data_IF_432745257813
#
_entry.id   IF_432745257813
#
_cell.length_a   1.000
_cell.length_b   1.000
_cell.length_c   1.000
_cell.angle_alpha   90.00
_cell.angle_beta   90.00
_cell.angle_gamma   90.00
#
_symmetry.space_group_name_H-M   'P 1'
#
loop_
_entity.id
_entity.type
_entity.pdbx_description
1 polymer ?
#
# COMPACT_ATOMS: atom_id res chain seq x y z
N UNK A 1 -33.34 -22.35 -25.38
CA UNK A 1 -32.11 -22.54 -25.35
C UNK A 1 -31.55 -22.65 -23.66
N UNK A 2 -30.89 -23.89 -23.38
CA UNK A 2 -30.51 -23.95 -22.03
C UNK A 2 -29.15 -23.16 -22.25
N UNK A 3 -29.00 -22.51 -21.28
CA UNK A 3 -27.90 -21.78 -21.03
C UNK A 3 -26.70 -22.54 -20.87
N UNK A 4 -25.75 -22.52 -21.53
CA UNK A 4 -24.57 -23.49 -20.77
C UNK A 4 -24.25 -22.37 -19.49
N UNK A 5 -23.72 -23.12 -18.17
CA UNK A 5 -23.73 -22.51 -16.94
C UNK A 5 -21.94 -21.73 -17.12
N UNK A 6 -22.49 -20.76 -16.88
CA UNK A 6 -20.65 -20.10 -16.37
C UNK A 6 -19.69 -20.54 -16.13
N UNK A 7 -18.45 -21.19 -16.18
CA UNK A 7 -17.58 -21.54 -15.56
C UNK A 7 -16.98 -20.15 -14.36
N UNK A 8 -17.05 -20.42 -13.44
CA UNK A 8 -16.32 -19.69 -12.15
C UNK A 8 -14.87 -20.26 -12.03
N UNK A 9 -14.01 -19.14 -11.59
CA UNK A 9 -13.15 -19.87 -11.10
C UNK A 9 -12.57 -18.95 -9.56
N UNK A 10 -11.88 -19.67 -8.59
CA UNK A 10 -11.61 -18.55 -7.56
C UNK A 10 -10.42 -17.80 -7.69
N UNK A 11 -10.23 -16.64 -6.98
CA UNK A 11 -8.86 -15.75 -6.95
C UNK A 11 -7.86 -16.48 -6.80
N UNK A 12 -7.82 -17.37 -6.27
CA UNK A 12 -6.60 -18.14 -5.79
C UNK A 12 -5.78 -19.08 -6.43
N UNK A 13 -7.23 -19.93 -7.39
CA UNK A 13 -6.55 -20.66 -9.01
C UNK A 13 -6.20 -19.71 -10.00
N UNK A 14 -6.73 -18.44 -10.28
CA UNK A 14 -6.62 -17.71 -11.22
C UNK A 14 -4.69 -17.09 -10.73
N UNK A 15 -4.60 -16.59 -9.68
CA UNK A 15 -3.45 -15.85 -9.18
C UNK A 15 -2.36 -17.43 -8.95
N UNK A 16 -2.49 -18.18 -8.63
CA UNK A 16 -1.66 -19.50 -8.58
C UNK A 16 -1.16 -19.89 -10.30
N UNK A 17 -2.23 -19.89 -11.36
CA UNK A 17 -2.12 -20.02 -12.89
C UNK A 17 -1.36 -18.46 -13.01
N UNK A 18 -1.40 -17.43 -12.67
CA UNK A 18 -0.68 -16.36 -13.59
C UNK A 18 0.67 -15.80 -13.04
N UNK A 19 1.35 -15.75 -11.37
CA UNK A 19 1.54 -15.53 -10.95
C UNK A 19 2.70 -16.61 -9.65
N UNK A 20 1.94 -18.05 -9.58
CA UNK A 20 2.26 -18.81 -9.01
C UNK A 20 1.41 -18.93 -7.88
N UNK A 21 2.30 -20.28 -6.94
CA UNK A 21 1.44 -20.69 -5.90
C UNK A 21 1.62 -19.40 -4.25
N UNK A 22 1.39 -19.61 -3.65
CA UNK A 22 1.65 -18.60 -2.43
C UNK A 22 3.27 -18.83 -1.71
N UNK A 23 3.77 -18.10 -1.94
CA UNK A 23 5.05 -18.78 -0.77
C UNK A 23 6.19 -18.47 -2.00
N UNK A 24 6.20 -18.62 -2.97
CA UNK A 24 7.07 -18.19 -4.05
C UNK A 24 7.64 -16.86 -4.43
N UNK A 25 9.09 -16.38 -4.28
CA UNK A 25 9.63 -15.63 -4.54
C UNK A 25 8.66 -14.71 -5.63
N UNK A 26 7.82 -14.91 -6.57
CA UNK A 26 7.25 -14.76 -7.68
C UNK A 26 5.78 -13.65 -7.09
N UNK A 27 5.14 -14.48 -6.31
CA UNK A 27 4.34 -14.69 -6.06
C UNK A 27 4.37 -12.98 -4.40
N UNK A 28 5.34 -13.72 -3.65
CA UNK A 28 5.49 -12.46 -2.51
C UNK A 28 5.56 -11.49 -3.00
N UNK A 29 6.80 -11.51 -4.31
CA UNK A 29 7.47 -9.96 -4.83
C UNK A 29 5.59 -9.29 -5.09
N UNK A 30 4.75 -9.91 -5.76
CA UNK A 30 3.61 -9.13 -6.23
C UNK A 30 2.65 -9.22 -5.57
N UNK A 31 2.41 -9.32 -4.26
CA UNK A 31 1.95 -9.19 -3.03
C UNK A 31 2.02 -8.33 -2.25
N UNK A 32 3.85 -7.92 -2.09
CA UNK A 32 4.18 -7.11 -1.29
C UNK A 32 4.12 -5.48 -2.17
N UNK A 33 3.91 -5.54 -3.79
CA UNK A 33 4.44 -4.48 -4.32
C UNK A 33 2.46 -4.01 -4.37
N UNK A 34 1.42 -5.10 -4.23
CA UNK A 34 -0.12 -4.84 -4.16
C UNK A 34 -0.06 -4.42 -2.74
N UNK A 35 0.42 -4.45 -1.72
CA UNK A 35 0.74 -4.14 -0.16
C UNK A 35 0.86 -2.57 -0.58
N UNK A 36 2.29 -1.93 -1.67
CA UNK A 36 2.62 -0.98 -1.56
C UNK A 36 2.16 0.26 -1.96
N UNK A 37 1.25 -0.04 -3.23
CA UNK A 37 0.48 0.01 -3.94
C UNK A 37 -0.81 0.59 -3.01
N UNK A 38 -0.87 -0.63 -2.31
CA UNK A 38 -2.34 0.41 -0.86
C UNK A 38 -2.38 0.98 -0.43
N UNK A 39 -0.36 1.33 0.33
CA UNK A 39 0.13 2.40 0.44
C UNK A 39 -0.35 4.10 0.49
N UNK A 40 -0.12 3.81 -0.87
CA UNK A 40 0.18 5.05 -1.37
C UNK A 40 -1.27 5.38 -1.75
N UNK A 41 -2.45 4.40 -1.87
CA UNK A 41 -3.83 5.10 -2.25
C UNK A 41 -4.29 5.78 -0.63
N UNK A 42 -3.84 4.81 0.80
CA UNK A 42 -3.73 5.85 1.71
C UNK A 42 -3.70 6.80 1.99
N UNK A 43 -2.30 7.42 1.81
CA UNK A 43 -1.85 8.82 1.76
C UNK A 43 -2.62 9.37 0.87
N UNK A 44 -2.66 9.09 -0.56
CA UNK A 44 -3.68 9.94 -0.89
C UNK A 44 -4.78 10.39 -1.07
N UNK A 45 -5.65 9.38 -0.13
CA UNK A 45 -6.81 8.95 0.79
C UNK A 45 -6.65 10.26 1.78
N UNK A 46 -6.00 10.18 2.66
CA UNK A 46 -5.69 11.13 3.35
C UNK A 46 -5.15 12.79 3.33
N UNK A 47 -4.33 12.70 2.14
CA UNK A 47 -3.98 14.14 1.76
C UNK A 47 -5.49 14.82 1.32
N UNK A 48 -6.57 14.03 0.35
CA UNK A 48 -7.83 14.43 -0.16
C UNK A 48 -8.78 15.03 0.60
N UNK A 49 -8.49 13.95 2.28
CA UNK A 49 -9.35 14.29 2.92
C UNK A 49 -9.26 15.36 3.88
N UNK A 50 -7.65 16.02 3.72
CA UNK A 50 -7.54 17.30 4.47
C UNK A 50 -7.51 18.48 3.04
N UNK A 51 -7.60 18.29 2.03
CA UNK A 51 -8.19 18.90 0.97
C UNK A 51 -6.98 19.58 0.76
N UNK A 52 -5.39 18.76 0.93
CA UNK A 52 -4.57 19.57 0.20
C UNK A 52 -4.33 19.10 -1.26
N UNK A 53 -3.55 19.77 -1.63
CA UNK A 53 -2.70 19.27 -2.87
C UNK A 53 -1.38 18.42 -2.75
N UNK A 54 -1.04 18.30 -3.98
CA UNK A 54 0.16 17.14 -3.66
C UNK A 54 1.94 18.26 -3.13
N UNK A 55 1.46 19.47 -3.89
CA UNK A 55 1.99 20.27 -3.44
C UNK A 55 1.99 21.36 -2.04
N UNK A 56 1.52 21.60 -1.85
CA UNK A 56 0.82 21.73 -0.69
C UNK A 56 1.29 20.85 0.22
N UNK A 57 1.14 19.11 0.21
CA UNK A 57 1.51 18.51 1.22
C UNK A 57 3.00 18.23 1.34
N UNK A 58 3.63 18.33 -0.11
CA UNK A 58 5.03 18.62 -0.40
C UNK A 58 5.73 19.76 0.45
N UNK A 59 4.64 20.95 0.81
CA UNK A 59 5.59 21.75 1.07
C UNK A 59 5.34 21.74 2.80
N UNK A 60 4.54 20.96 3.04
CA UNK A 60 4.05 20.69 4.83
C UNK A 60 5.25 19.27 5.29
N UNK A 61 5.78 18.37 4.44
CA UNK A 61 6.79 17.69 4.96
C UNK A 61 7.89 17.98 4.51
N UNK A 62 8.13 19.23 3.58
CA UNK A 62 9.29 19.55 3.45
C UNK A 62 10.57 18.79 1.93
N UNK A 63 9.15 18.63 1.19
CA UNK A 63 9.60 17.94 -0.13
C UNK A 63 9.07 17.85 -1.26
N UNK A 64 9.67 17.75 -2.76
CA UNK A 64 8.94 18.32 -3.66
C UNK A 64 7.96 17.35 -4.01
N UNK A 65 7.03 18.58 -5.23
CA UNK A 65 5.81 17.56 -5.36
C UNK A 65 5.96 16.04 -6.21
N UNK A 66 7.01 15.99 -7.17
CA UNK A 66 7.37 14.99 -7.59
C UNK A 66 7.51 13.69 -6.67
N UNK A 67 8.24 13.72 -5.59
CA UNK A 67 8.57 13.10 -4.47
C UNK A 67 7.17 12.41 -3.81
N UNK A 68 5.77 13.18 -3.34
CA UNK A 68 4.48 13.06 -3.35
C UNK A 68 4.18 12.22 -4.09
N UNK A 69 3.87 12.79 -5.46
CA UNK A 69 3.33 12.25 -6.32
C UNK A 69 4.10 10.32 -6.85
N UNK A 70 5.24 10.64 -6.71
CA UNK A 70 5.59 9.15 -6.58
C UNK A 70 5.23 8.60 -5.16
N UNK A 71 5.58 8.82 -4.07
CA UNK A 71 5.19 8.24 -3.16
C UNK A 71 3.32 7.97 -2.98
N UNK A 72 2.44 8.34 -3.97
CA UNK A 72 1.14 8.27 -3.87
C UNK A 72 0.92 6.99 -4.99
N UNK A 73 1.59 7.38 -6.21
CA UNK A 73 1.63 5.94 -7.09
C UNK A 73 2.30 4.86 -7.51
N UNK A 74 3.31 5.05 -7.08
CA UNK A 74 4.50 3.94 -6.53
C UNK A 74 5.50 4.36 -5.16
N UNK A 75 4.87 3.32 -4.15
CA UNK A 75 5.40 3.26 -3.48
C UNK A 75 6.65 2.30 -2.71
N UNK A 76 6.79 1.40 -3.69
CA UNK A 76 7.75 0.32 -3.77
C UNK A 76 9.20 1.00 -3.30
N UNK A 77 9.52 2.03 -3.41
CA UNK A 77 11.22 2.67 -3.15
C UNK A 77 11.51 3.59 -2.46
N UNK A 78 9.98 3.60 -1.40
CA UNK A 78 10.17 4.81 -0.66
C UNK A 78 10.56 4.12 0.67
N UNK A 79 11.09 4.87 1.46
CA UNK A 79 11.71 4.53 2.24
C UNK A 79 11.02 4.71 3.67
N UNK A 80 10.64 4.00 4.71
CA UNK A 80 9.61 4.03 5.69
C UNK A 80 9.92 5.20 6.61
N UNK A 81 10.83 6.13 7.39
CA UNK A 81 11.05 7.34 7.39
C UNK A 81 10.25 8.51 6.70
N UNK A 82 10.40 8.45 5.49
CA UNK A 82 9.30 9.27 4.77
C UNK A 82 7.82 8.81 4.78
N UNK A 83 7.53 7.80 4.59
CA UNK A 83 6.25 7.43 4.72
C UNK A 83 5.79 8.22 5.88
N UNK A 84 6.71 8.10 7.33
CA UNK A 84 6.21 8.40 8.69
C UNK A 84 5.42 10.07 8.44
N UNK A 85 6.86 10.36 8.01
CA UNK A 85 6.91 11.65 8.17
C UNK A 85 5.79 13.06 7.55
N UNK A 86 5.11 11.49 6.45
CA UNK A 86 3.81 12.20 5.53
C UNK A 86 2.60 12.03 6.40
N UNK A 87 2.97 10.44 6.89
CA UNK A 87 1.54 10.73 7.70
C UNK A 87 1.09 11.52 9.02
N UNK A 88 2.26 11.99 9.72
CA UNK A 88 2.51 13.31 10.80
C UNK A 88 2.61 14.55 10.53
N UNK A 89 2.87 14.73 9.28
CA UNK A 89 2.31 15.66 8.67
C UNK A 89 0.99 16.11 8.16
N UNK A 90 0.10 14.74 7.94
CA UNK A 90 -1.05 14.37 7.70
C UNK A 90 -2.02 14.44 8.99
N UNK A 91 -1.37 14.33 9.98
CA UNK A 91 -2.26 14.14 11.49
C UNK A 91 -2.79 12.84 12.00
N UNK A 92 -2.53 11.74 10.98
CA UNK A 92 -2.56 10.50 11.24
C UNK A 92 -1.55 9.83 12.13
N UNK A 93 -2.48 9.19 13.29
CA UNK A 93 -2.05 8.09 13.59
C UNK A 93 -1.68 6.84 13.28
N UNK A 94 -0.16 6.03 13.18
CA UNK A 94 0.03 5.22 12.59
C UNK A 94 0.87 4.43 13.86
N UNK A 95 -0.09 2.84 13.64
CA UNK A 95 0.23 1.78 14.84
C UNK A 95 1.09 0.92 13.92
N UNK A 96 2.13 0.15 14.16
CA UNK A 96 3.04 -0.55 13.91
C UNK A 96 2.57 -1.81 15.14
N UNK A 97 2.07 -2.83 14.83
CA UNK A 97 1.87 -3.94 15.08
C UNK A 97 2.78 -5.06 14.74
N UNK A 98 3.55 -5.64 15.49
CA UNK A 98 5.06 -6.80 15.45
C UNK A 98 4.37 -8.04 16.03
N UNK A 99 4.44 -9.25 15.71
CA UNK A 99 3.97 -10.37 16.03
C UNK A 99 5.35 -11.63 15.90
N UNK A 100 5.81 -11.45 16.79
CA UNK A 100 6.39 -12.55 17.21
C UNK A 100 6.09 -13.98 17.76
N UNK A 101 6.17 -15.31 17.27
CA UNK A 101 5.76 -15.80 17.93
C UNK A 101 4.29 -16.21 19.02
N UNK A 102 4.66 -16.17 20.25
CA UNK A 102 4.13 -15.69 21.52
C UNK A 102 4.15 -14.22 21.89
N UNK A 103 4.31 -13.07 21.67
CA UNK A 103 4.34 -11.59 21.97
C UNK A 103 4.39 -10.77 20.73
N UNK A 104 3.68 -9.72 21.31
CA UNK A 104 2.98 -9.06 20.32
C UNK A 104 3.35 -7.65 20.84
N UNK A 105 3.89 -6.71 20.00
CA UNK A 105 4.35 -5.41 20.42
C UNK A 105 3.66 -4.40 19.40
N UNK A 106 3.10 -3.22 19.89
CA UNK A 106 2.65 -2.18 19.70
C UNK A 106 3.40 -0.99 19.84
N UNK A 107 3.93 -0.42 18.56
CA UNK A 107 4.73 0.65 18.98
C UNK A 107 4.06 1.76 17.99
N UNK A 108 4.55 3.11 18.39
CA UNK A 108 3.73 4.47 17.72
C UNK A 108 2.06 4.58 17.23
#
# INVERSE_FOLDING_TARGET
MKKKPLKTFTLEEQLDKHIGPAGTPEREKFEFDLQMDLLGDIIKKARQTQHLTQEELGTLVGVQKAQISKLENNTTSARLDTILKVFNALKAKVTFKVQLENEEYLFI
#
